data_IF_272647069749
#
_entry.id   IF_272647069749
#
_cell.length_a   1.000
_cell.length_b   1.000
_cell.length_c   1.000
_cell.angle_alpha   90.00
_cell.angle_beta   90.00
_cell.angle_gamma   90.00
#
_symmetry.space_group_name_H-M   'P 1'
#
loop_
_entity.id
_entity.type
_entity.pdbx_description
1 polymer ?
#
# COMPACT_ATOMS: atom_id res chain seq x y z
N UNK A 1 41.57 -10.08 1.27
CA UNK A 1 41.25 -9.04 2.51
C UNK A 1 39.59 -9.34 3.46
N UNK A 2 39.72 -10.09 4.58
CA UNK A 2 39.37 -10.95 5.03
C UNK A 2 38.01 -9.66 6.02
N UNK A 3 36.89 -10.14 5.79
CA UNK A 3 36.16 -9.63 6.46
C UNK A 3 35.98 -10.26 8.15
N UNK A 4 36.72 -9.83 9.09
CA UNK A 4 36.56 -10.19 10.16
C UNK A 4 35.31 -9.65 10.92
N UNK A 5 34.31 -10.31 11.31
CA UNK A 5 33.50 -9.90 12.08
C UNK A 5 33.30 -10.15 13.12
N UNK A 6 33.36 -8.83 14.15
CA UNK A 6 33.42 -8.58 15.18
C UNK A 6 32.71 -8.72 16.52
N UNK A 7 31.89 -10.06 16.59
CA UNK A 7 31.02 -11.05 17.15
C UNK A 7 31.54 -11.18 18.86
N UNK A 8 31.47 -10.01 19.49
CA UNK A 8 31.29 -9.82 20.74
C UNK A 8 29.83 -11.05 21.50
N UNK A 9 30.61 -11.82 22.57
CA UNK A 9 29.62 -12.55 23.22
C UNK A 9 28.88 -12.04 24.41
N UNK A 10 27.81 -12.23 24.26
CA UNK A 10 27.29 -11.63 25.52
C UNK A 10 26.08 -10.88 25.49
N UNK A 11 26.14 -9.63 24.57
CA UNK A 11 24.64 -8.85 24.71
C UNK A 11 24.02 -9.17 23.36
N UNK A 12 22.81 -8.46 23.74
CA UNK A 12 21.21 -8.65 22.68
C UNK A 12 21.19 -8.27 21.36
N UNK A 13 22.04 -8.61 20.92
CA UNK A 13 21.95 -9.20 19.45
C UNK A 13 20.62 -9.01 18.60
N UNK A 14 19.42 -9.49 19.63
CA UNK A 14 17.88 -9.65 18.39
C UNK A 14 17.64 -8.28 17.75
N UNK A 15 17.79 -7.19 18.88
CA UNK A 15 17.24 -5.85 17.82
C UNK A 15 17.80 -5.35 16.88
N UNK A 16 19.61 -5.63 17.07
CA UNK A 16 20.51 -5.28 15.84
C UNK A 16 20.22 -6.12 14.51
N UNK A 17 19.61 -7.34 14.97
CA UNK A 17 19.48 -8.38 13.86
C UNK A 17 18.54 -8.31 13.44
N UNK A 18 17.13 -8.01 14.05
CA UNK A 18 15.75 -7.61 13.55
C UNK A 18 15.82 -6.63 12.97
N UNK A 19 16.60 -5.42 13.06
CA UNK A 19 16.47 -4.20 12.09
C UNK A 19 17.32 -4.61 10.57
N UNK A 20 18.94 -5.34 10.88
CA UNK A 20 19.18 -5.60 9.65
C UNK A 20 18.30 -6.37 8.68
N UNK A 21 17.54 -7.42 9.53
CA UNK A 21 16.80 -8.41 8.63
C UNK A 21 15.22 -8.07 7.80
N UNK A 22 14.50 -6.50 8.93
CA UNK A 22 14.02 -5.58 8.17
C UNK A 22 14.48 -5.00 7.06
N UNK A 23 15.52 -4.63 7.01
CA UNK A 23 16.58 -3.77 5.83
C UNK A 23 16.68 -4.98 4.54
N UNK A 24 16.98 -5.98 4.91
CA UNK A 24 17.07 -7.21 3.63
C UNK A 24 15.56 -7.27 3.13
N UNK A 25 14.71 -7.94 4.27
CA UNK A 25 13.61 -7.79 3.25
C UNK A 25 12.75 -6.74 2.72
N UNK A 26 12.99 -5.62 2.93
CA UNK A 26 12.72 -3.81 2.22
C UNK A 26 13.39 -3.83 1.01
N UNK A 27 14.76 -4.37 1.02
CA UNK A 27 15.48 -4.23 -0.20
C UNK A 27 14.84 -5.51 -1.11
N UNK A 28 14.27 -6.79 -0.85
CA UNK A 28 13.90 -7.81 -1.85
C UNK A 28 12.62 -6.89 -2.51
N UNK A 29 11.92 -6.45 -1.15
CA UNK A 29 10.68 -5.52 -1.49
C UNK A 29 10.82 -4.42 -3.09
N UNK A 30 12.41 -3.60 -2.70
CA UNK A 30 12.23 -2.76 -3.84
C UNK A 30 12.92 -3.01 -5.08
N UNK A 31 13.80 -4.91 -4.96
CA UNK A 31 14.40 -5.23 -6.03
C UNK A 31 13.11 -5.69 -6.92
N UNK A 32 11.93 -6.41 -6.45
CA UNK A 32 10.45 -6.87 -6.88
C UNK A 32 10.67 -5.92 -7.65
N UNK A 33 9.78 -4.88 -7.09
CA UNK A 33 8.90 -3.89 -7.86
C UNK A 33 9.90 -3.29 -8.83
N UNK A 34 10.89 -2.87 -9.37
CA UNK A 34 11.67 -2.61 -9.99
C UNK A 34 11.61 -3.03 -10.99
N UNK A 35 11.88 -5.14 -10.93
CA UNK A 35 11.63 -6.04 -11.79
C UNK A 35 10.43 -6.06 -12.48
N UNK A 36 9.13 -6.01 -11.49
CA UNK A 36 7.83 -5.95 -12.27
C UNK A 36 7.63 -3.96 -13.46
N UNK A 37 7.96 -3.57 -12.81
CA UNK A 37 8.08 -2.19 -13.53
C UNK A 37 8.96 -2.20 -14.90
N UNK A 38 10.31 -3.27 -14.99
CA UNK A 38 10.90 -3.17 -16.26
C UNK A 38 10.52 -3.79 -17.06
N UNK A 39 9.74 -4.84 -16.67
CA UNK A 39 8.96 -6.03 -17.60
C UNK A 39 7.56 -5.52 -18.10
N UNK A 40 6.94 -4.85 -17.31
CA UNK A 40 5.93 -3.75 -17.70
C UNK A 40 6.20 -2.86 -18.16
N UNK A 41 7.22 -2.07 -18.40
CA UNK A 41 7.65 -0.98 -19.43
C UNK A 41 8.50 -1.52 -21.26
N UNK A 42 8.91 -3.19 -20.79
CA UNK A 42 9.38 -3.72 -22.16
C UNK A 42 7.77 -4.05 -23.11
N UNK A 43 7.50 -4.72 -22.01
CA UNK A 43 6.05 -5.46 -22.96
C UNK A 43 5.34 -3.93 -23.18
N UNK A 44 5.05 -2.87 -23.00
CA UNK A 44 4.13 -1.61 -22.97
C UNK A 44 5.24 -1.23 -24.65
N UNK A 45 6.22 -0.94 -24.51
CA UNK A 45 7.35 -1.07 -25.91
C UNK A 45 6.90 -1.55 -26.60
N UNK A 46 7.05 -3.09 -26.93
CA UNK A 46 7.00 -4.05 -27.74
C UNK A 46 5.07 -3.69 -28.33
N UNK A 47 4.40 -3.53 -27.82
CA UNK A 47 3.19 -3.51 -27.82
C UNK A 47 3.01 -1.62 -29.01
N UNK A 48 3.51 -1.04 -28.45
CA UNK A 48 3.67 0.33 -29.16
C UNK A 48 4.45 0.13 -30.74
N UNK A 49 5.56 -0.48 -30.45
CA UNK A 49 6.43 -1.03 -31.90
C UNK A 49 5.34 -1.77 -32.58
N UNK A 50 4.81 -2.80 -31.96
CA UNK A 50 4.05 -3.67 -32.52
C UNK A 50 2.82 -2.52 -33.03
N UNK A 51 2.08 -2.16 -32.49
CA UNK A 51 1.25 -0.79 -33.23
C UNK A 51 1.56 0.25 -33.95
N UNK A 52 2.78 0.52 -34.32
CA UNK A 52 3.54 1.56 -35.32
C UNK A 52 3.97 0.15 -36.21
N UNK A 53 4.35 -0.54 -36.38
CA UNK A 53 4.46 -1.21 -37.61
C UNK A 53 3.43 -1.89 -38.02
N UNK A 54 1.71 -1.87 -37.72
CA UNK A 54 1.11 -2.70 -37.70
C UNK A 54 0.12 -1.05 -38.72
N UNK A 55 0.30 -0.41 -38.09
CA UNK A 55 0.11 0.88 -38.76
C UNK A 55 0.43 1.61 -39.80
N UNK A 56 2.39 1.15 -39.85
CA UNK A 56 2.81 1.57 -41.10
C UNK A 56 2.54 0.84 -42.22
N UNK A 57 2.50 -0.73 -41.81
CA UNK A 57 1.99 -2.00 -42.55
C UNK A 57 0.35 -2.09 -42.98
N UNK A 58 -0.39 -1.70 -42.49
CA UNK A 58 -1.71 -1.22 -42.89
C UNK A 58 -2.30 -3.04 -42.71
N UNK A 59 -1.61 -3.97 -42.21
CA UNK A 59 -2.14 -4.89 -42.29
C UNK A 59 -2.27 -5.48 -41.02
N UNK A 60 -3.20 -6.40 -39.69
CA UNK A 60 -2.93 -7.13 -38.76
C UNK A 60 -1.83 -8.03 -38.62
N UNK A 61 -0.63 -7.87 -37.77
CA UNK A 61 0.04 -8.89 -37.28
C UNK A 61 -0.14 -9.27 -35.90
N UNK A 62 0.33 -10.35 -36.20
CA UNK A 62 0.28 -11.65 -35.04
C UNK A 62 0.69 -10.65 -34.06
N UNK A 63 0.25 -10.85 -32.62
CA UNK A 63 0.63 -9.87 -31.24
C UNK A 63 2.33 -10.89 -30.82
N UNK A 64 3.12 -9.59 -30.55
CA UNK A 64 4.25 -10.11 -30.12
C UNK A 64 4.46 -11.21 -28.79
N UNK A 65 5.20 -11.48 -28.60
CA UNK A 65 5.44 -13.07 -27.64
C UNK A 65 5.97 -11.91 -26.37
N UNK A 66 4.74 -11.89 -25.17
CA UNK A 66 4.38 -11.80 -24.30
C UNK A 66 5.93 -11.97 -23.35
N UNK A 67 6.59 -11.38 -22.37
CA UNK A 67 7.76 -11.71 -21.31
C UNK A 67 7.59 -12.83 -20.56
N UNK A 68 8.79 -14.22 -20.82
CA UNK A 68 8.59 -15.14 -20.74
C UNK A 68 7.45 -15.17 -18.87
N UNK A 69 8.01 -14.63 -18.12
CA UNK A 69 7.48 -13.96 -16.78
C UNK A 69 6.18 -14.39 -16.84
N UNK A 70 5.68 -13.23 -17.85
CA UNK A 70 4.23 -13.49 -17.96
C UNK A 70 3.63 -14.23 -18.97
N UNK A 71 4.13 -15.13 -19.47
CA UNK A 71 3.58 -16.58 -20.12
C UNK A 71 3.90 -17.73 -18.82
N UNK A 72 4.55 -17.69 -18.11
CA UNK A 72 4.74 -19.00 -16.94
C UNK A 72 3.54 -18.49 -15.81
N UNK A 73 3.00 -17.46 -15.80
CA UNK A 73 2.04 -17.05 -15.20
C UNK A 73 0.68 -17.47 -15.41
N UNK A 74 0.79 -17.54 -16.78
CA UNK A 74 -1.24 -18.19 -17.18
C UNK A 74 -1.32 -16.71 -18.33
N UNK A 75 -2.31 -17.08 -19.15
CA UNK A 75 -2.33 -15.98 -20.31
C UNK A 75 -3.68 -14.98 -19.60
N UNK A 76 -3.84 -14.91 -18.32
CA UNK A 76 -4.73 -14.10 -17.31
C UNK A 76 -3.91 -13.00 -17.15
N UNK A 77 -2.71 -12.96 -16.98
CA UNK A 77 -1.62 -12.18 -16.49
C UNK A 77 -1.48 -10.87 -17.58
N UNK A 78 -2.28 -9.79 -17.50
CA UNK A 78 -1.52 -8.56 -18.10
C UNK A 78 -0.24 -8.02 -17.17
N UNK A 79 0.43 -7.30 -17.85
CA UNK A 79 1.82 -6.78 -17.14
C UNK A 79 1.28 -5.81 -15.91
N UNK A 80 0.01 -5.15 -16.14
CA UNK A 80 0.01 -4.46 -15.19
C UNK A 80 -0.64 -5.21 -14.20
N UNK A 81 -1.29 -6.32 -14.00
CA UNK A 81 -1.78 -7.04 -13.33
C UNK A 81 -0.33 -7.52 -12.22
N UNK A 82 0.52 -8.00 -13.15
CA UNK A 82 1.90 -8.47 -12.49
C UNK A 82 2.07 -7.64 -11.12
N UNK A 83 2.77 -6.09 -12.36
CA UNK A 83 3.15 -4.96 -10.69
C UNK A 83 2.07 -5.00 -9.81
N UNK A 84 0.49 -5.06 -9.99
CA UNK A 84 -0.20 -5.26 -8.63
C UNK A 84 0.23 -6.36 -7.87
N UNK A 85 0.22 -7.63 -8.58
CA UNK A 85 0.58 -9.00 -7.68
C UNK A 85 1.59 -8.62 -6.48
N UNK A 86 2.80 -7.99 -7.58
CA UNK A 86 4.17 -7.74 -7.21
C UNK A 86 4.25 -6.99 -5.74
N UNK A 87 3.23 -5.82 -5.74
CA UNK A 87 2.82 -5.10 -4.64
C UNK A 87 2.49 -5.57 -3.72
N UNK A 88 1.06 -6.50 -3.77
CA UNK A 88 0.12 -7.12 -2.92
C UNK A 88 1.09 -7.88 -2.22
N UNK A 89 2.58 -9.09 -2.51
CA UNK A 89 2.96 -9.87 -2.07
C UNK A 89 3.91 -9.29 -0.79
N UNK A 90 4.07 -7.57 -0.98
CA UNK A 90 5.25 -7.13 -0.15
C UNK A 90 4.24 -6.77 0.84
N UNK A 91 4.89 -7.74 2.36
CA UNK A 91 4.43 -6.88 3.92
C UNK A 91 4.12 -5.02 4.03
N UNK A 92 2.82 -5.21 4.20
CA UNK A 92 2.30 -4.00 4.86
C UNK A 92 3.49 -3.08 5.93
N UNK A 93 4.38 -3.85 5.99
CA UNK A 93 5.38 -2.99 6.93
C UNK A 93 6.69 -2.50 6.48
N UNK A 94 6.94 -3.43 5.36
CA UNK A 94 8.07 -2.99 4.34
C UNK A 94 7.28 -2.53 3.26
N UNK A 95 6.61 -2.01 2.68
CA UNK A 95 6.00 -1.95 1.66
C UNK A 95 6.73 -0.19 1.51
N UNK A 96 6.35 0.16 2.88
CA UNK A 96 6.85 2.01 2.41
C UNK A 96 8.51 1.96 2.61
N UNK A 97 9.20 0.85 3.46
CA UNK A 97 10.71 1.02 3.11
C UNK A 97 11.01 0.68 1.66
N UNK A 98 10.40 -0.33 0.97
CA UNK A 98 11.01 -0.82 -0.58
C UNK A 98 10.24 0.45 -1.23
N UNK A 99 9.64 1.04 -1.03
CA UNK A 99 8.87 2.39 -1.92
C UNK A 99 9.92 3.57 -1.81
N UNK A 100 10.94 3.19 -0.25
CA UNK A 100 11.60 4.63 0.01
C UNK A 100 13.09 4.09 -1.05
N UNK A 101 13.46 3.17 -1.06
CA UNK A 101 14.45 2.90 -2.20
C UNK A 101 14.48 2.87 -3.58
N UNK A 102 13.47 2.90 -3.92
CA UNK A 102 13.10 3.22 -5.23
C UNK A 102 13.79 4.43 -5.83
N UNK A 103 14.67 4.24 -6.83
CA UNK A 103 15.10 5.53 -7.95
C UNK A 103 14.16 6.35 -8.50
N UNK A 104 14.03 7.61 -8.89
CA UNK A 104 13.17 8.75 -8.99
C UNK A 104 12.75 8.49 -10.47
N UNK A 105 13.10 7.54 -11.48
CA UNK A 105 13.12 7.25 -12.68
C UNK A 105 11.59 6.31 -13.02
N UNK A 106 11.89 5.33 -12.25
CA UNK A 106 10.82 4.76 -11.37
C UNK A 106 9.35 4.62 -10.95
N UNK A 107 9.84 5.99 -9.84
CA UNK A 107 8.87 7.03 -9.10
C UNK A 107 7.63 7.12 -10.51
N UNK A 108 8.64 8.20 -11.31
CA UNK A 108 7.24 8.85 -12.50
C UNK A 108 6.65 7.78 -12.97
N UNK A 109 6.86 6.64 -13.55
CA UNK A 109 6.50 5.75 -14.55
C UNK A 109 5.37 4.94 -13.59
N UNK A 110 5.25 5.04 -12.20
CA UNK A 110 5.06 4.28 -11.01
C UNK A 110 3.68 5.25 -10.74
N UNK A 111 3.82 6.21 -10.64
CA UNK A 111 2.53 7.28 -10.49
C UNK A 111 2.07 7.50 -11.51
N UNK A 112 2.31 6.92 -12.62
CA UNK A 112 1.29 7.24 -14.14
C UNK A 112 0.71 5.69 -13.91
N UNK A 113 1.13 4.98 -13.61
CA UNK A 113 0.52 3.68 -13.64
C UNK A 113 -0.26 3.61 -13.06
N UNK A 114 -0.31 4.29 -11.17
CA UNK A 114 -0.88 4.20 -10.53
C UNK A 114 -2.41 5.14 -10.69
N UNK A 115 -2.69 5.90 -11.68
CA UNK A 115 -3.53 6.21 -12.23
C UNK A 115 -4.68 5.63 -13.25
N UNK A 116 -3.72 5.04 -13.84
CA UNK A 116 -4.63 3.68 -14.79
C UNK A 116 -5.31 2.67 -14.04
N UNK A 117 -4.52 2.07 -12.61
CA UNK A 117 -5.51 1.55 -11.46
C UNK A 117 -6.48 2.06 -10.77
N UNK A 118 -6.18 3.62 -10.77
CA UNK A 118 -7.37 4.23 -9.74
C UNK A 118 -8.63 4.15 -10.99
N UNK A 119 -8.39 4.40 -12.08
CA UNK A 119 -9.71 4.77 -13.00
C UNK A 119 -10.13 3.10 -13.44
N UNK A 120 -9.50 1.76 -13.02
CA UNK A 120 -10.07 0.82 -12.88
C UNK A 120 -10.65 0.04 -11.81
N UNK A 121 -10.49 0.88 -10.95
CA UNK A 121 -11.15 0.29 -9.34
C UNK A 121 -9.79 -0.85 -9.02
N UNK A 122 -8.49 -1.12 -9.32
CA UNK A 122 -7.83 -2.31 -9.26
C UNK A 122 -7.26 -1.85 -7.73
N UNK A 123 -7.28 -2.67 -6.66
CA UNK A 123 -6.93 -2.59 -5.20
C UNK A 123 -6.81 -0.99 -5.13
N UNK A 124 -7.55 0.00 -5.00
CA UNK A 124 -7.77 1.34 -4.61
C UNK A 124 -7.12 1.85 -3.40
N UNK A 125 -7.56 0.96 -2.31
CA UNK A 125 -6.64 1.35 -0.84
C UNK A 125 -5.10 1.42 -0.91
N UNK A 126 -4.65 0.11 -1.48
CA UNK A 126 -2.96 0.42 -1.91
C UNK A 126 -2.20 1.02 -2.37
N UNK A 127 -2.92 1.41 -4.02
CA UNK A 127 -2.63 2.65 -4.60
C UNK A 127 -2.91 3.58 -4.06
N UNK A 128 -3.75 3.88 -3.27
CA UNK A 128 -4.03 5.47 -2.92
C UNK A 128 -2.68 5.48 -1.74
N UNK A 129 -2.43 4.48 -0.86
CA UNK A 129 -1.41 4.44 0.13
C UNK A 129 0.25 4.83 -1.05
N UNK A 130 0.59 4.10 -1.80
CA UNK A 130 1.55 4.16 -2.20
C UNK A 130 1.54 5.39 -3.12
N UNK A 131 0.73 5.88 -3.66
CA UNK A 131 0.68 7.58 -4.28
C UNK A 131 0.91 8.82 -2.92
N UNK A 132 0.15 8.39 -1.83
CA UNK A 132 0.34 8.99 -1.10
C UNK A 132 1.98 9.22 -0.28
N UNK A 133 2.33 7.68 -0.21
CA UNK A 133 3.59 8.08 0.22
C UNK A 133 4.81 8.52 -0.89
N UNK A 134 5.16 8.02 -2.04
CA UNK A 134 5.93 8.77 -2.83
C UNK A 134 5.64 10.15 -3.27
N UNK A 135 4.36 10.57 -3.41
CA UNK A 135 4.10 12.09 -3.07
C UNK A 135 5.15 12.59 -2.08
N UNK A 136 4.71 11.99 -0.75
CA UNK A 136 5.40 12.86 0.73
C UNK A 136 6.67 13.06 0.36
N UNK A 137 7.22 12.00 -0.25
CA UNK A 137 8.76 11.59 0.02
C UNK A 137 9.66 12.38 -1.06
N UNK A 138 9.29 11.92 -2.31
CA UNK A 138 9.36 12.95 -3.90
C UNK A 138 9.04 14.44 -3.82
N UNK A 139 8.47 14.69 -3.21
CA UNK A 139 8.07 16.31 -3.37
C UNK A 139 8.71 16.98 -3.96
N UNK A 140 10.33 17.43 -3.33
CA UNK A 140 10.80 18.45 -3.61
C UNK A 140 11.49 18.23 -5.79
N UNK A 141 11.54 17.13 -5.80
CA UNK A 141 11.73 16.92 -7.20
C UNK A 141 10.19 16.37 -7.71
N UNK A 142 9.17 16.01 -7.44
CA UNK A 142 7.67 16.52 -8.53
C UNK A 142 7.64 18.07 -8.62
N UNK A 143 7.63 18.97 -7.08
CA UNK A 143 7.29 20.22 -7.55
C UNK A 143 8.24 21.17 -8.66
N UNK A 144 9.94 20.33 -9.11
CA UNK A 144 10.76 21.05 -9.81
C UNK A 144 9.98 20.50 -11.18
N UNK A 145 9.30 19.96 -11.95
CA UNK A 145 9.50 20.21 -12.62
C UNK A 145 7.57 19.89 -13.36
N UNK A 146 7.47 20.75 -14.09
CA UNK A 146 6.16 21.05 -14.93
C UNK A 146 4.63 20.07 -15.33
N UNK A 147 5.38 19.00 -15.57
CA UNK A 147 4.99 17.92 -16.30
C UNK A 147 4.80 16.57 -14.90
N UNK A 148 5.33 16.91 -13.60
CA UNK A 148 4.70 16.01 -12.76
C UNK A 148 3.81 16.71 -12.26
N UNK A 149 3.95 18.01 -12.06
CA UNK A 149 2.84 18.58 -11.43
C UNK A 149 1.19 18.21 -12.12
N UNK A 150 1.34 17.90 -13.24
CA UNK A 150 -0.21 17.48 -13.83
C UNK A 150 -0.09 16.21 -13.64
N UNK A 151 0.86 15.30 -13.78
CA UNK A 151 0.51 13.81 -13.43
C UNK A 151 0.14 13.52 -11.73
N UNK A 152 0.63 14.98 -10.68
CA UNK A 152 0.23 15.32 -9.47
C UNK A 152 -1.38 15.52 -9.17
N UNK A 153 -1.34 16.26 -10.00
CA UNK A 153 -2.97 17.11 -10.24
C UNK A 153 -3.76 15.72 -10.82
N UNK A 154 -4.12 15.38 -11.33
CA UNK A 154 -4.34 14.29 -12.16
C UNK A 154 -4.71 12.65 -10.85
N UNK A 155 -3.72 12.60 -10.18
CA UNK A 155 -3.90 11.32 -9.18
C UNK A 155 -4.29 12.12 -7.80
N UNK A 156 -4.29 13.71 -7.67
CA UNK A 156 -5.18 13.88 -6.55
C UNK A 156 -6.80 14.02 -7.17
N UNK A 157 -6.97 14.20 -8.12
CA UNK A 157 -8.78 14.13 -8.60
C UNK A 157 -8.95 12.92 -8.59
N UNK A 158 -8.18 11.42 -9.30
CA UNK A 158 -8.71 10.40 -9.21
C UNK A 158 -8.62 9.59 -7.43
N UNK A 159 -7.84 9.79 -6.96
CA UNK A 159 -7.62 9.58 -5.64
C UNK A 159 -8.52 10.18 -5.18
N UNK A 160 -9.31 11.27 -4.44
CA UNK A 160 -10.26 11.22 -4.26
C UNK A 160 -11.82 11.34 -4.87
N UNK A 161 -12.29 11.20 -5.81
CA UNK A 161 -13.67 10.60 -6.40
C UNK A 161 -13.41 8.87 -5.90
N UNK A 162 -11.90 8.55 -6.26
CA UNK A 162 -12.08 7.17 -5.79
C UNK A 162 -12.50 6.83 -3.90
N UNK A 163 -12.26 7.40 -3.33
CA UNK A 163 -11.88 7.32 -2.10
C UNK A 163 -13.72 8.20 -1.82
N UNK A 164 -14.02 8.71 -2.61
CA UNK A 164 -15.60 9.46 -2.22
C UNK A 164 -16.79 7.88 -2.77
N UNK A 165 -16.45 7.68 -3.86
CA UNK A 165 -16.92 6.51 -4.43
C UNK A 165 -17.34 5.25 -3.19
N UNK A 166 -15.83 5.15 -2.80
CA UNK A 166 -16.12 4.08 -1.85
C UNK A 166 -16.36 4.46 -0.16
N UNK A 167 -16.63 5.71 -0.02
CA UNK A 167 -17.13 5.82 1.02
C UNK A 167 -19.01 6.13 0.90
N UNK A 168 -19.00 6.19 -0.15
CA UNK A 168 -20.65 6.10 -0.76
C UNK A 168 -20.89 4.75 -0.42
N UNK A 169 -20.57 3.72 -1.17
CA UNK A 169 -20.54 2.12 -1.17
C UNK A 169 -20.80 1.78 -0.08
N UNK A 170 -19.76 2.08 0.82
CA UNK A 170 -19.84 2.02 2.10
C UNK A 170 -21.17 2.40 3.05
N UNK A 171 -21.20 4.16 2.83
CA UNK A 171 -22.50 4.42 3.67
C UNK A 171 -23.31 3.56 3.50
N UNK A 172 -23.85 3.61 1.95
CA UNK A 172 -25.30 3.45 1.47
C UNK A 172 -25.42 1.91 1.65
N UNK A 173 -24.04 0.70 1.98
CA UNK A 173 -24.47 -0.53 2.14
C UNK A 173 -24.77 -0.57 3.61
N UNK A 174 -24.03 0.02 4.35
CA UNK A 174 -24.58 0.68 6.27
C UNK A 174 -25.53 0.64 6.51
N UNK A 175 -26.39 1.46 5.73
CA UNK A 175 -27.45 2.32 5.66
C UNK A 175 -28.48 0.94 5.44
N UNK A 176 -28.84 0.38 4.24
CA UNK A 176 -29.68 -0.77 3.90
C UNK A 176 -29.07 -2.26 5.40
N UNK A 177 -28.15 -2.23 5.30
CA UNK A 177 -28.09 -3.51 6.54
C UNK A 177 -29.03 -2.84 7.62
N UNK A 178 -28.45 -1.71 8.27
CA UNK A 178 -29.15 -0.86 9.67
C UNK A 178 -30.86 -1.32 8.91
N UNK A 179 -31.10 -0.53 8.13
CA UNK A 179 -32.58 -0.93 7.92
C UNK A 179 -33.18 -1.99 7.85
N UNK A 180 -32.77 -3.28 7.27
CA UNK A 180 -32.63 -4.96 7.33
C UNK A 180 -32.96 -5.00 8.63
N UNK A 181 -31.33 -4.44 9.81
CA UNK A 181 -31.49 -5.31 10.62
C UNK A 181 -32.93 -4.74 11.40
N UNK A 182 -33.00 -3.29 11.56
CA UNK A 182 -34.76 -2.77 11.95
C UNK A 182 -35.47 -3.46 11.70
N UNK A 183 -36.10 -3.88 10.83
CA UNK A 183 -37.04 -4.56 10.37
C UNK A 183 -36.82 -6.10 11.11
N UNK A 184 -35.83 -6.81 10.96
CA UNK A 184 -35.61 -8.20 11.58
C UNK A 184 -36.28 -7.74 12.83
N UNK A 185 -35.27 -6.79 13.79
CA UNK A 185 -35.68 -6.41 15.28
C UNK A 185 -37.40 -6.12 15.42
N UNK A 186 -38.05 -5.48 14.88
CA UNK A 186 -39.47 -5.09 14.48
C UNK A 186 -40.18 -6.56 14.20
N UNK A 187 -39.77 -7.41 13.33
CA UNK A 187 -40.50 -8.70 13.07
C UNK A 187 -40.68 -9.71 14.34
N UNK A 188 -39.52 -9.57 14.92
CA UNK A 188 -39.33 -10.83 15.87
C UNK A 188 -39.48 -10.35 17.30
N UNK A 189 -40.10 -9.32 17.37
CA UNK A 189 -40.30 -9.15 18.93
C UNK A 189 -38.70 -8.89 20.04
N UNK A 190 -37.93 -9.55 19.39
CA UNK A 190 -37.02 -9.46 20.35
C UNK A 190 -35.92 -8.68 19.76
N UNK A 191 -34.73 -7.65 20.82
CA UNK A 191 -33.89 -7.00 20.53
C UNK A 191 -33.05 -8.31 20.52
N UNK A 192 -32.67 -9.15 19.78
CA UNK A 192 -31.62 -10.25 19.60
C UNK A 192 -29.71 -9.49 19.74
N UNK A 193 -29.84 -8.30 19.41
CA UNK A 193 -28.38 -7.74 19.50
C UNK A 193 -28.27 -6.86 20.29
N UNK A 194 -28.55 -5.96 21.10
CA UNK A 194 -28.27 -5.60 21.94
C UNK A 194 -26.63 -5.36 22.69
N UNK A 195 -27.41 -6.82 23.10
CA UNK A 195 -26.16 -7.54 24.18
C UNK A 195 -24.37 -8.04 23.26
N UNK A 196 -24.66 -8.31 22.15
CA UNK A 196 -23.47 -8.90 20.89
C UNK A 196 -22.77 -7.90 20.38
N UNK A 197 -23.29 -6.10 20.30
CA UNK A 197 -22.62 -5.03 20.25
C UNK A 197 -22.32 -4.25 20.83
N UNK A 198 -22.90 -4.53 22.18
CA UNK A 198 -22.22 -4.14 23.66
C UNK A 198 -20.53 -4.36 24.15
N UNK A 199 -21.02 -6.10 23.58
CA UNK A 199 -19.63 -6.97 23.85
C UNK A 199 -18.50 -6.21 22.90
N UNK A 200 -18.60 -6.04 21.63
CA UNK A 200 -17.79 -5.81 21.31
C UNK A 200 -16.79 -3.95 21.48
N UNK A 201 -17.97 -3.27 21.70
CA UNK A 201 -17.58 -1.92 22.19
C UNK A 201 -16.69 -1.73 23.32
N UNK A 202 -17.53 -2.54 24.14
CA UNK A 202 -17.00 -2.30 25.77
C UNK A 202 -15.18 -3.12 25.42
N UNK A 203 -15.00 -3.94 24.48
CA UNK A 203 -13.80 -4.53 24.06
C UNK A 203 -12.78 -3.48 23.96
N UNK A 204 -12.92 -2.37 22.94
CA UNK A 204 -12.01 -1.79 22.24
C UNK A 204 -12.28 -0.55 23.90
N UNK A 205 -13.29 -0.15 24.97
CA UNK A 205 -12.96 0.88 25.81
C UNK A 205 -11.56 0.29 26.82
N UNK A 206 -12.12 -1.29 26.67
CA UNK A 206 -11.03 -1.86 28.17
C UNK A 206 -9.32 -1.93 27.66
N UNK A 207 -9.13 -1.97 26.13
CA UNK A 207 -7.95 -2.39 25.29
C UNK A 207 -7.28 -0.60 25.53
N UNK A 208 -7.87 0.54 25.33
CA UNK A 208 -7.70 2.02 25.55
C UNK A 208 -7.16 2.41 26.68
N UNK A 209 -7.98 1.47 27.83
CA UNK A 209 -7.64 1.67 29.55
C UNK A 209 -6.43 1.13 29.58
N UNK A 210 -5.84 -0.16 29.24
CA UNK A 210 -4.82 -0.55 29.35
C UNK A 210 -3.19 -0.17 28.90
N UNK A 211 -3.49 0.65 28.00
CA UNK A 211 -2.53 1.59 27.27
C UNK A 211 -2.33 3.15 28.06
N UNK A 212 -2.91 3.26 28.82
CA UNK A 212 -3.05 4.45 29.78
C UNK A 212 -2.62 4.43 31.36
N UNK A 213 -2.48 3.00 31.59
CA UNK A 213 -1.97 3.12 33.15
C UNK A 213 -0.41 2.18 33.27
N UNK A 214 0.78 2.82 32.17
CA UNK A 214 1.64 2.35 32.51
C UNK A 214 2.80 3.64 32.83
N UNK A 215 1.91 4.47 33.17
CA UNK A 215 2.60 5.53 33.19
C UNK A 215 2.24 6.57 34.84
N UNK A 216 2.51 5.37 35.97
CA UNK A 216 2.48 6.29 37.02
C UNK A 216 3.71 6.29 37.63
N UNK A 217 4.10 8.05 37.47
CA UNK A 217 4.57 8.58 37.91
C UNK A 217 5.00 8.56 39.42
N UNK A 218 6.24 8.11 40.29
CA UNK A 218 6.32 7.87 41.87
C UNK A 218 7.24 9.30 41.98
N UNK A 219 6.35 10.05 42.59
CA UNK A 219 7.12 11.31 43.16
C UNK A 219 6.93 11.36 44.77
N UNK A 220 8.02 11.08 45.41
CA UNK A 220 8.31 10.94 46.82
C UNK A 220 8.51 12.26 47.27
N UNK A 221 7.57 12.76 47.69
CA UNK A 221 7.47 14.19 48.70
C UNK A 221 8.90 13.66 49.75
N UNK A 222 9.36 14.57 49.36
CA UNK A 222 11.09 15.26 50.27
C UNK A 222 10.22 16.28 51.71
N UNK A 223 9.97 15.55 53.15
CA UNK A 223 9.77 16.22 54.42
C UNK A 223 11.02 17.00 54.98
N UNK A 224 11.20 18.55 54.44
CA UNK A 224 12.28 19.15 55.33
C UNK A 224 11.70 19.77 56.19
N UNK A 225 12.01 20.35 57.45
CA UNK A 225 11.51 21.55 58.00
C UNK A 225 10.61 21.43 59.09
N UNK A 226 11.52 20.82 60.28
CA UNK A 226 10.99 20.92 61.58
C UNK A 226 12.68 21.17 62.66
N UNK A 227 12.87 22.51 62.31
CA UNK A 227 14.07 23.27 63.40
C UNK A 227 14.47 24.64 63.38
#
# INVERSE_FOLDING_TARGET
>A
MENDEFVLPGETNKEIGLAALKTIESLKGAESIIEALDIWREEKLKLAEHEATQKALGKEMPLPPRHIMLQALGCHYTAERFVLESLRKISASDLEAALLLLPFDYVQKFLSLIIYYLDRFQSPELCVKCAVFLIKIHHGLLTSSHQYLNIVEQLRTRCMDTVEKLRTNVGFNLAGLRLIRRQIEEQNDVILFADATQKLTSGKTKRRKKGKTSAAILTIKGTSALA
#
